data_IF_031970831248
#
_entry.id   IF_031970831248
#
_cell.length_a   1.000
_cell.length_b   1.000
_cell.length_c   1.000
_cell.angle_alpha   90.00
_cell.angle_beta   90.00
_cell.angle_gamma   90.00
#
_symmetry.space_group_name_H-M   'P 1'
#
loop_
_entity.id
_entity.type
_entity.pdbx_description
1 polymer ?
#
# COMPACT_ATOMS: atom_id res chain seq x y z
N UNK A 1 -7.38 3.55 -0.66
CA UNK A 1 -6.18 3.36 -0.37
C UNK A 1 -6.04 2.71 -2.25
N UNK A 2 -7.36 2.76 -3.09
CA UNK A 2 -6.78 2.85 -4.36
C UNK A 2 -5.69 4.01 -5.52
N UNK A 3 -6.04 4.98 -4.79
CA UNK A 3 -5.19 6.40 -5.13
C UNK A 3 -3.98 5.85 -4.98
N UNK A 4 -3.57 5.55 -4.36
CA UNK A 4 -1.84 4.78 -4.16
C UNK A 4 -1.29 3.47 -4.26
N UNK A 5 -2.30 2.85 -5.30
CA UNK A 5 -1.88 1.60 -5.60
C UNK A 5 -1.83 0.30 -5.04
N UNK A 6 -2.49 0.60 -3.64
CA UNK A 6 -2.51 -0.67 -2.70
C UNK A 6 -3.97 -1.49 -2.69
N UNK A 7 -4.05 -2.33 -3.19
CA UNK A 7 -5.21 -3.18 -3.24
C UNK A 7 -5.56 -3.93 -1.60
N UNK A 8 -6.43 -3.34 -1.01
CA UNK A 8 -6.59 -3.56 0.08
C UNK A 8 -8.04 -5.08 0.28
N UNK A 9 -8.16 -5.61 1.32
CA UNK A 9 -8.81 -6.63 1.63
C UNK A 9 -9.05 -6.32 2.95
N UNK A 10 -10.61 -6.59 3.15
CA UNK A 10 -11.48 -6.56 4.31
C UNK A 10 -12.40 -7.23 4.46
N UNK A 11 -11.86 -7.73 5.77
CA UNK A 11 -12.94 -9.47 5.39
C UNK A 11 -14.05 -9.61 5.48
N UNK A 12 -14.83 -8.47 6.34
CA UNK A 12 -16.24 -8.41 6.25
C UNK A 12 -17.06 -7.88 5.26
N UNK A 13 -16.05 -6.68 4.10
CA UNK A 13 -16.43 -6.10 3.07
C UNK A 13 -16.38 -7.25 1.53
N UNK A 14 -15.88 -8.06 1.96
CA UNK A 14 -14.78 -8.58 0.72
C UNK A 14 -15.36 -10.07 0.49
N UNK A 15 -15.74 -10.92 2.03
CA UNK A 15 -16.37 -11.94 1.77
C UNK A 15 -17.63 -12.19 1.21
N UNK A 16 -18.12 -12.74 -0.13
CA UNK A 16 -19.44 -13.05 0.02
C UNK A 16 -20.07 -14.15 1.05
N UNK A 17 -21.32 -13.89 1.39
CA UNK A 17 -22.17 -14.77 2.59
C UNK A 17 -21.91 -16.08 2.16
N UNK A 18 -22.11 -16.80 1.09
CA UNK A 18 -22.24 -18.04 0.95
C UNK A 18 -20.43 -18.31 0.75
N UNK A 19 -19.87 -18.20 1.03
CA UNK A 19 -18.39 -18.48 1.22
C UNK A 19 -17.42 -18.88 2.64
N UNK A 20 -16.57 -19.84 2.85
CA UNK A 20 -16.52 -19.93 3.69
C UNK A 20 -15.11 -19.16 3.77
N UNK A 21 -15.25 -18.19 4.88
CA UNK A 21 -14.94 -16.98 5.14
C UNK A 21 -13.32 -17.14 5.72
N UNK A 22 -13.22 -18.35 6.65
CA UNK A 22 -12.10 -19.25 6.84
C UNK A 22 -10.34 -19.09 6.16
N UNK A 23 -11.11 -19.55 4.91
CA UNK A 23 -10.77 -20.29 3.81
C UNK A 23 -10.25 -18.67 2.73
N UNK A 24 -11.01 -17.53 3.08
CA UNK A 24 -10.66 -16.30 2.09
C UNK A 24 -9.87 -15.85 2.82
N UNK A 25 -9.47 -15.52 4.12
CA UNK A 25 -8.88 -14.64 5.38
C UNK A 25 -7.37 -15.17 5.40
N UNK A 26 -7.20 -16.53 5.21
CA UNK A 26 -6.34 -17.76 4.85
C UNK A 26 -5.29 -17.33 3.49
N UNK A 27 -6.35 -16.99 2.56
CA UNK A 27 -5.78 -16.65 1.36
C UNK A 27 -5.27 -15.10 1.28
N UNK A 28 -6.11 -14.35 1.69
CA UNK A 28 -5.29 -13.09 1.96
C UNK A 28 -4.38 -12.66 2.47
N UNK A 29 -3.92 -13.50 3.88
CA UNK A 29 -3.07 -13.39 4.40
C UNK A 29 -2.13 -14.35 3.79
N UNK A 30 -2.04 -14.84 3.28
CA UNK A 30 -1.09 -15.42 2.67
C UNK A 30 -0.25 -14.91 1.23
N UNK A 31 -1.33 -13.78 0.62
CA UNK A 31 -0.65 -13.15 -0.58
C UNK A 31 -0.52 -11.99 -0.49
N UNK A 32 -1.54 -11.32 0.97
CA UNK A 32 -0.69 -9.94 0.73
C UNK A 32 0.76 -9.36 1.23
N UNK A 33 1.07 -8.64 0.91
CA UNK A 33 2.50 -7.93 1.54
C UNK A 33 2.25 -7.07 2.81
N UNK A 34 1.16 -7.13 3.10
CA UNK A 34 1.72 -6.06 5.04
C UNK A 34 0.44 -6.33 5.47
N UNK A 35 -0.11 -6.70 6.85
CA UNK A 35 -1.10 -6.73 7.45
C UNK A 35 -1.60 -5.28 8.06
N UNK A 36 -2.40 -4.38 8.32
CA UNK A 36 -2.87 -3.06 8.94
C UNK A 36 -3.64 -4.38 10.07
N UNK A 37 -3.26 -4.17 11.28
CA UNK A 37 -4.08 -4.27 12.66
C UNK A 37 -4.80 -3.08 13.29
N UNK A 38 -6.10 -2.97 13.28
CA UNK A 38 -6.79 -1.87 14.02
C UNK A 38 -6.65 -2.24 15.11
N UNK A 39 -6.32 -1.65 15.68
CA UNK A 39 -6.26 -2.25 17.13
C UNK A 39 -7.57 -1.01 18.22
N UNK A 40 -8.36 -1.85 18.34
CA UNK A 40 -9.58 -1.75 19.25
C UNK A 40 -9.23 -2.50 20.83
N UNK A 41 -10.94 -2.14 21.37
CA UNK A 41 -11.24 -3.41 22.25
C UNK A 41 -11.51 -4.59 21.81
N UNK A 42 -12.18 -5.01 20.48
CA UNK A 42 -12.98 -5.84 19.88
C UNK A 42 -11.95 -6.43 19.23
N UNK A 43 -10.83 -5.98 18.86
CA UNK A 43 -9.94 -6.61 18.17
C UNK A 43 -8.13 -7.49 19.34
N UNK A 44 -8.74 -6.57 20.90
CA UNK A 44 -7.74 -7.45 21.82
C UNK A 44 -8.69 -8.28 22.55
N UNK A 45 -10.22 -8.40 22.27
CA UNK A 45 -10.70 -9.74 23.09
C UNK A 45 -11.34 -10.97 21.98
N UNK A 46 -10.63 -10.72 20.66
CA UNK A 46 -10.66 -11.39 19.44
C UNK A 46 -9.00 -12.50 19.19
N UNK A 47 -9.86 -13.62 19.43
CA UNK A 47 -8.64 -14.97 19.11
C UNK A 47 -8.73 -15.31 17.93
N UNK A 48 -9.34 -14.50 17.09
CA UNK A 48 -8.90 -14.49 15.23
C UNK A 48 -8.10 -13.28 15.63
N UNK A 49 -8.05 -12.17 15.31
CA UNK A 49 -7.19 -11.27 14.94
C UNK A 49 -6.02 -11.54 15.71
N UNK A 50 -5.44 -12.01 16.87
CA UNK A 50 -4.49 -12.79 17.18
C UNK A 50 -4.07 -13.98 16.52
N UNK A 51 -4.70 -14.81 15.97
CA UNK A 51 -4.27 -15.86 15.11
C UNK A 51 -3.70 -15.31 13.56
N UNK A 52 -4.67 -13.96 13.05
CA UNK A 52 -3.72 -13.83 11.68
C UNK A 52 -2.75 -12.66 11.83
N UNK A 53 -2.65 -12.16 13.08
CA UNK A 53 -1.30 -11.39 13.28
C UNK A 53 -0.18 -12.69 13.68
N UNK A 54 -0.52 -13.73 14.10
CA UNK A 54 0.89 -14.40 14.34
C UNK A 54 0.91 -15.36 13.09
N UNK A 55 0.08 -15.58 12.28
CA UNK A 55 0.20 -15.49 10.75
C UNK A 55 0.71 -14.86 9.78
N UNK A 56 0.53 -13.59 9.79
CA UNK A 56 1.52 -12.65 9.38
C UNK A 56 3.07 -12.54 9.90
N UNK A 57 3.20 -12.58 10.79
CA UNK A 57 4.27 -12.12 11.52
C UNK A 57 5.27 -14.17 11.06
N UNK A 58 4.83 -15.53 11.44
CA UNK A 58 5.18 -16.39 10.90
C UNK A 58 5.71 -16.30 9.74
N UNK A 59 4.92 -15.78 8.46
CA UNK A 59 5.17 -15.68 7.21
C UNK A 59 6.28 -14.01 7.00
N UNK A 60 6.97 -13.82 7.72
CA UNK A 60 7.42 -12.03 7.89
C UNK A 60 6.90 -11.45 6.80
N UNK A 61 5.60 -11.22 7.00
CA UNK A 61 5.01 -9.92 6.53
C UNK A 61 4.95 -8.71 7.44
N UNK A 62 4.94 -8.06 6.92
CA UNK A 62 4.97 -6.49 7.71
C UNK A 62 3.48 -6.45 8.87
N UNK A 63 3.59 -5.95 9.72
CA UNK A 63 2.03 -5.80 10.59
C UNK A 63 2.25 -4.81 11.12
N UNK A 64 1.47 -3.77 10.77
CA UNK A 64 1.18 -2.32 11.28
C UNK A 64 0.12 -2.23 12.45
N UNK A 65 0.78 -1.88 13.57
CA UNK A 65 -0.75 -1.73 14.50
C UNK A 65 -0.96 -0.39 14.36
N UNK A 66 -2.56 0.04 13.74
CA UNK A 66 -3.25 1.23 14.12
C UNK A 66 -3.89 1.74 14.99
N UNK A 67 -3.30 2.15 16.42
CA UNK A 67 -4.11 2.17 17.64
C UNK A 67 -5.47 3.00 17.54
N UNK A 68 -6.38 2.90 17.43
CA UNK A 68 -7.92 3.80 17.73
C UNK A 68 -7.56 3.73 19.16
N UNK A 69 -8.10 2.67 19.94
CA UNK A 69 -8.69 3.39 21.56
C UNK A 69 -7.98 2.55 22.11
N UNK A 70 -7.14 1.19 22.11
CA UNK A 70 -6.33 0.59 22.78
C UNK A 70 -4.47 0.37 22.67
N UNK A 71 -3.95 0.06 23.11
CA UNK A 71 -2.15 -0.50 22.91
C UNK A 71 -2.05 -1.44 22.41
N UNK A 72 -1.28 -2.34 21.26
CA UNK A 72 -0.75 -3.56 20.93
C UNK A 72 -0.43 -4.73 21.95
N UNK A 73 -0.88 -5.59 22.21
CA UNK A 73 -0.42 -6.62 22.81
C UNK A 73 0.51 -7.79 22.20
N UNK A 74 0.32 -9.02 22.37
CA UNK A 74 1.14 -10.25 21.80
C UNK A 74 2.27 -9.73 21.74
N UNK A 75 2.31 -10.51 20.37
CA UNK A 75 3.33 -9.81 19.25
C UNK A 75 3.36 -9.16 18.82
N UNK A 76 2.40 -7.99 19.11
CA UNK A 76 2.26 -6.76 18.62
C UNK A 76 3.15 -5.60 19.90
N UNK A 77 3.02 -6.17 21.02
CA UNK A 77 3.56 -5.32 22.57
C UNK A 77 4.63 -4.66 22.03
N UNK A 78 5.85 -5.23 21.35
CA UNK A 78 7.39 -5.00 21.23
C UNK A 78 7.28 -3.70 20.57
N UNK A 79 6.13 -3.18 19.78
CA UNK A 79 6.30 -2.33 18.52
C UNK A 79 5.21 -1.34 18.60
N UNK A 80 6.06 0.21 18.79
CA UNK A 80 4.70 0.96 19.16
C UNK A 80 3.94 1.19 18.05
N UNK A 81 2.76 1.17 18.73
CA UNK A 81 1.57 1.44 17.04
C UNK A 81 1.35 2.97 16.63
N UNK A 82 1.11 2.93 15.58
CA UNK A 82 0.83 4.01 15.02
C UNK A 82 -0.91 4.54 15.69
N UNK A 83 -0.57 5.78 16.00
CA UNK A 83 -1.94 6.59 16.60
C UNK A 83 -2.66 7.01 15.93
N UNK A 84 -4.05 6.04 15.90
CA UNK A 84 -5.19 6.57 14.49
C UNK A 84 -6.84 6.98 15.49
N UNK A 85 -6.11 7.14 16.73
CA UNK A 85 -7.48 8.06 17.51
C UNK A 85 -7.94 8.79 16.84
N UNK A 86 -9.20 9.69 16.55
CA UNK A 86 -9.52 10.76 15.89
C UNK A 86 -8.94 11.15 15.02
N UNK A 87 -8.04 10.02 13.63
CA UNK A 87 -8.21 10.40 12.43
C UNK A 87 -9.09 9.68 11.66
N UNK A 88 -9.52 10.29 10.65
CA UNK A 88 -10.16 10.28 9.40
C UNK A 88 -9.70 9.01 8.40
N UNK A 89 -10.33 8.41 7.85
CA UNK A 89 -9.98 7.10 6.95
C UNK A 89 -8.50 8.08 5.96
N UNK A 90 -9.04 9.07 5.14
CA UNK A 90 -7.97 9.46 4.06
C UNK A 90 -6.97 9.67 4.67
N UNK A 91 -6.50 10.11 6.59
CA UNK A 91 -5.50 10.42 7.04
C UNK A 91 -4.66 8.97 7.49
N UNK A 92 -5.72 8.56 7.66
CA UNK A 92 -4.92 6.79 8.32
C UNK A 92 -4.04 6.30 6.70
N UNK A 93 -5.27 6.33 5.84
CA UNK A 93 -4.76 5.85 4.99
C UNK A 93 -3.44 6.45 4.07
N UNK A 94 -3.04 7.66 4.12
CA UNK A 94 -1.97 8.53 4.26
C UNK A 94 -0.45 8.03 4.53
N UNK A 95 -0.86 7.75 6.06
CA UNK A 95 0.19 7.34 6.89
C UNK A 95 0.52 5.78 6.85
N UNK A 96 -0.91 5.23 6.56
CA UNK A 96 -0.39 3.72 6.02
C UNK A 96 0.57 3.65 4.55
N UNK A 97 0.24 4.35 4.03
CA UNK A 97 0.87 5.05 2.80
C UNK A 97 2.27 4.92 2.88
N UNK A 98 2.52 5.75 3.75
CA UNK A 98 3.90 6.58 4.16
C UNK A 98 4.83 5.06 5.12
N UNK A 99 4.08 4.56 5.96
CA UNK A 99 4.73 3.13 6.01
C UNK A 99 4.94 2.15 4.87
N UNK A 100 4.15 1.94 4.34
CA UNK A 100 4.57 1.09 3.23
C UNK A 100 5.38 1.13 2.35
N UNK A 101 5.57 2.69 2.06
CA UNK A 101 6.75 3.14 1.34
C UNK A 101 8.07 3.36 1.85
N UNK A 102 7.92 3.67 2.85
CA UNK A 102 9.65 3.46 3.83
C UNK A 102 9.99 2.29 4.38
N UNK A 103 9.06 0.76 3.67
CA UNK A 103 9.92 -0.24 4.86
C UNK A 103 10.03 -0.78 3.79
N UNK A 104 11.30 -1.73 4.70
CA UNK A 104 11.92 -2.30 3.43
C UNK A 104 11.56 -3.60 3.16
N UNK A 105 10.45 -4.50 3.85
CA UNK A 105 9.41 -5.45 3.27
C UNK A 105 8.46 -4.61 2.32
N UNK A 106 8.41 -3.91 2.42
CA UNK A 106 7.01 -3.50 1.26
C UNK A 106 7.60 -2.45 0.17
N UNK A 107 8.81 -1.62 -0.05
CA UNK A 107 8.65 -0.04 -0.56
C UNK A 107 9.38 -0.83 -1.70
N UNK A 108 9.79 -2.30 -2.15
CA UNK A 108 9.78 -2.42 -3.70
C UNK A 108 8.46 -2.60 -4.62
N UNK A 109 7.52 -3.40 -3.94
CA UNK A 109 6.11 -3.45 -4.43
C UNK A 109 5.51 -2.31 -3.91
N UNK A 110 5.84 -1.17 -3.25
CA UNK A 110 4.96 -0.18 -3.50
C UNK A 110 5.44 0.51 -4.66
N UNK A 111 7.07 0.34 -4.69
CA UNK A 111 7.07 1.49 -6.14
C UNK A 111 6.32 0.49 -7.24
N UNK A 112 6.40 -0.52 -7.74
CA UNK A 112 5.91 -1.60 -8.56
C UNK A 112 4.43 -1.04 -8.82
N UNK A 113 4.11 -1.05 -7.67
CA UNK A 113 2.10 -0.83 -8.04
C UNK A 113 2.07 0.62 -8.43
N UNK A 114 2.85 1.98 -7.81
CA UNK A 114 2.63 3.35 -8.20
C UNK A 114 3.38 3.17 -9.55
N UNK A 115 4.39 2.29 -9.75
CA UNK A 115 5.03 2.85 -11.71
C UNK A 115 3.52 2.43 -12.46
N UNK A 116 3.29 0.90 -12.40
CA UNK A 116 2.13 0.67 -13.02
C UNK A 116 1.02 0.85 -13.14
N UNK A 117 0.47 1.78 -11.78
CA UNK A 117 -0.56 2.38 -11.65
C UNK A 117 -0.08 3.78 -12.65
N UNK A 118 0.25 4.19 -13.03
CA UNK A 118 1.02 5.45 -13.99
C UNK A 118 0.71 4.91 -15.18
N UNK A 119 1.14 3.62 -15.69
CA UNK A 119 1.45 2.56 -16.70
C UNK A 119 0.26 2.81 -17.46
N UNK A 120 -0.91 2.20 -16.29
CA UNK A 120 -2.33 1.91 -16.97
C UNK A 120 -3.11 3.12 -16.51
N UNK A 121 -2.93 4.35 -16.23
CA UNK A 121 -3.88 5.32 -16.14
C UNK A 121 -4.71 5.04 -17.25
N UNK A 122 -6.01 5.40 -16.75
CA UNK A 122 -7.30 5.15 -17.67
C UNK A 122 -8.15 6.90 -18.13
N UNK A 123 -6.79 7.82 -17.75
CA UNK A 123 -7.70 9.04 -17.93
C UNK A 123 -6.42 9.78 -17.26
N UNK A 124 -6.53 11.50 -18.02
CA UNK A 124 -5.53 12.68 -17.94
C UNK A 124 -5.69 12.81 -16.25
N UNK A 125 -6.55 12.91 -15.75
CA UNK A 125 -6.72 12.98 -14.24
C UNK A 125 -6.54 12.49 -13.43
N UNK A 126 -6.04 10.58 -13.87
CA UNK A 126 -5.39 9.75 -12.73
C UNK A 126 -4.20 9.80 -13.44
N UNK A 127 -3.34 10.16 -14.34
CA UNK A 127 -1.88 10.14 -14.37
C UNK A 127 -1.58 11.27 -13.77
N UNK A 128 -2.33 12.85 -13.57
CA UNK A 128 -1.90 13.73 -13.05
C UNK A 128 -1.57 13.31 -11.43
N UNK A 129 -2.60 12.96 -10.95
CA UNK A 129 -2.77 12.20 -9.59
C UNK A 129 -1.48 10.96 -8.91
N UNK A 130 -1.40 10.49 -9.90
CA UNK A 130 0.08 9.19 -9.72
C UNK A 130 1.12 10.16 -9.24
N UNK A 131 1.59 11.06 -10.67
CA UNK A 131 2.82 11.67 -10.34
C UNK A 131 3.20 12.30 -8.95
N UNK A 132 2.61 12.84 -8.24
CA UNK A 132 2.52 13.11 -6.48
C UNK A 132 3.70 12.14 -6.17
N UNK A 133 2.90 11.10 -6.34
CA UNK A 133 2.92 9.79 -5.32
C UNK A 133 4.15 8.52 -5.98
N UNK A 134 4.65 8.92 -7.19
CA UNK A 134 5.83 8.32 -7.91
C UNK A 134 6.84 9.44 -7.50
N UNK A 135 6.86 10.57 -7.28
CA UNK A 135 7.77 11.99 -6.84
C UNK A 135 7.93 11.36 -5.05
N UNK A 136 7.38 10.76 -4.31
CA UNK A 136 8.26 10.28 -3.38
C UNK A 136 8.82 9.59 -2.96
N UNK A 137 8.68 8.28 -4.29
CA UNK A 137 9.40 7.57 -3.99
C UNK A 137 11.25 7.85 -4.53
N UNK A 138 11.75 7.12 -2.94
CA UNK A 138 13.34 7.64 -2.89
C UNK A 138 14.48 6.41 -3.96
N UNK A 139 13.67 5.48 -4.80
CA UNK A 139 14.71 5.07 -5.87
C UNK A 139 13.54 4.32 -6.71
N UNK A 140 13.83 4.10 -7.83
CA UNK A 140 13.20 3.30 -8.85
C UNK A 140 14.45 2.24 -8.72
N UNK A 141 13.95 1.20 -9.48
CA UNK A 141 14.91 0.06 -10.61
C UNK A 141 15.36 0.62 -11.67
N UNK A 142 15.89 -0.01 -12.50
CA UNK A 142 16.24 0.21 -14.05
C UNK A 142 15.06 -0.36 -14.68
N UNK A 143 14.29 -1.78 -14.16
CA UNK A 143 12.56 -1.78 -14.76
C UNK A 143 11.62 -0.92 -14.60
N UNK A 144 11.46 -0.21 -13.15
CA UNK A 144 10.64 0.57 -13.20
C UNK A 144 10.80 2.08 -13.87
N UNK A 145 12.00 2.07 -14.23
CA UNK A 145 12.54 3.26 -15.20
C UNK A 145 12.04 3.09 -16.21
N UNK A 146 12.32 2.11 -17.29
CA UNK A 146 12.33 1.57 -18.08
C UNK A 146 10.31 1.71 -18.80
N UNK A 147 9.63 0.97 -17.50
CA UNK A 147 8.13 0.86 -17.83
C UNK A 147 7.54 2.77 -17.28
N UNK A 148 8.16 2.85 -16.79
CA UNK A 148 7.83 4.46 -16.62
C UNK A 148 8.15 5.69 -17.96
N UNK A 149 9.22 5.00 -18.61
CA UNK A 149 9.64 5.60 -19.52
C UNK A 149 8.38 5.52 -21.23
N UNK A 150 8.13 4.05 -21.10
CA UNK A 150 7.75 3.54 -21.85
C UNK A 150 6.13 4.09 -21.86
N UNK A 151 5.87 4.40 -20.49
CA UNK A 151 4.14 4.61 -20.51
C UNK A 151 3.65 6.01 -20.85
N UNK A 152 5.11 7.02 -21.01
CA UNK A 152 4.83 7.90 -22.24
C UNK A 152 5.04 7.99 -23.24
N UNK A 153 5.28 7.12 -24.12
CA UNK A 153 5.07 6.73 -25.31
C UNK A 153 3.94 5.73 -25.66
N UNK A 154 3.39 4.88 -24.87
CA UNK A 154 2.66 3.89 -25.28
C UNK A 154 0.75 4.00 -24.68
N UNK A 155 0.97 4.91 -23.62
CA UNK A 155 -0.13 5.53 -23.08
C UNK A 155 -0.69 6.86 -23.67
N UNK A 156 -1.54 7.30 -24.40
CA UNK A 156 -2.37 8.22 -24.62
C UNK A 156 -2.70 9.22 -23.41
N UNK A 157 -3.02 8.39 -22.45
CA UNK A 157 -3.22 9.05 -21.22
C UNK A 157 -2.13 9.71 -20.75
N UNK A 158 -1.08 9.42 -20.30
CA UNK A 158 0.21 9.30 -19.38
C UNK A 158 0.50 10.62 -20.80
N UNK A 159 0.71 10.33 -22.24
CA UNK A 159 1.63 11.32 -22.70
C UNK A 159 0.78 12.43 -22.94
N UNK A 160 -0.51 12.69 -23.13
CA UNK A 160 -1.42 13.74 -23.37
C UNK A 160 -1.62 14.99 -22.20
N UNK A 161 -1.34 13.65 -20.86
CA UNK A 161 -1.47 14.98 -19.74
C UNK A 161 -0.73 16.29 -18.80
N UNK A 162 -1.29 17.38 -19.15
CA UNK A 162 -0.49 18.26 -18.90
C UNK A 162 0.66 17.76 -17.76
N UNK A 163 2.00 18.47 -18.11
CA UNK A 163 3.75 18.31 -17.19
C UNK A 163 3.30 16.95 -16.79
N UNK A 164 2.86 15.67 -16.77
CA UNK A 164 3.11 14.63 -16.57
C UNK A 164 4.35 13.93 -17.20
N UNK A 165 4.55 14.08 -18.64
CA UNK A 165 5.38 13.13 -18.97
C UNK A 165 6.93 13.90 -19.20
N UNK A 166 6.96 15.16 -18.52
CA UNK A 166 8.00 15.95 -18.42
C UNK A 166 8.21 15.64 -16.74
N UNK A 167 7.60 15.83 -15.79
CA UNK A 167 7.94 15.47 -14.30
C UNK A 167 8.44 13.80 -14.44
N UNK A 168 7.69 12.85 -15.41
CA UNK A 168 8.31 11.54 -15.67
C UNK A 168 9.56 11.40 -16.02
N UNK A 169 10.21 12.37 -17.15
CA UNK A 169 11.39 12.57 -17.31
C UNK A 169 12.34 13.05 -16.07
N UNK A 170 11.80 14.12 -15.31
CA UNK A 170 12.84 14.77 -14.48
C UNK A 170 13.21 13.46 -13.14
N UNK A 171 12.08 13.46 -12.80
CA UNK A 171 11.89 11.99 -11.53
C UNK A 171 12.85 10.84 -12.09
N UNK A 172 13.00 10.17 -13.49
CA UNK A 172 13.88 9.48 -13.89
C UNK A 172 15.66 10.00 -13.77
N UNK A 173 15.31 11.17 -14.42
CA UNK A 173 16.64 11.70 -14.47
C UNK A 173 17.15 12.06 -12.90
N UNK A 174 16.61 12.16 -12.07
CA UNK A 174 17.25 12.23 -10.29
C UNK A 174 17.69 11.22 -10.30
N UNK A 175 16.64 9.92 -10.22
CA UNK A 175 16.83 8.28 -9.79
C UNK A 175 18.07 7.61 -10.25
N UNK A 176 17.93 8.50 -11.18
CA UNK A 176 19.13 7.37 -12.69
C UNK A 176 20.62 7.70 -12.21
N UNK A 177 20.53 9.05 -11.61
CA UNK A 177 22.25 9.00 -10.73
C UNK A 177 22.45 8.77 -9.68
N UNK A 178 21.30 8.00 -8.88
CA UNK A 178 22.27 6.98 -7.72
C UNK A 178 22.13 6.10 -7.65
#
# INVERSE_FOLDING_TARGET
MGKYGIAAFVAHDDIEPTKEWQLEIERALRTADALAAIITPDFVDSRWCDQEVGFAFGRGKLVVPLCKETIPHGFLGKYQGFPAKGLQAPEVAEQLFQILLNHSLTSSRMADALVENMAQAGSFQTARDAVPLLERLPKLTATQVARLVQSVTENSQVAGAIRVPERIRALVSRVGKS
#
